data_IF_257223143341
#
_entry.id   IF_257223143341
#
_cell.length_a   1.000
_cell.length_b   1.000
_cell.length_c   1.000
_cell.angle_alpha   90.00
_cell.angle_beta   90.00
_cell.angle_gamma   90.00
#
_symmetry.space_group_name_H-M   'P 1'
#
loop_
_entity.id
_entity.type
_entity.pdbx_description
1 polymer ?
#
# COMPACT_ATOMS: atom_id res chain seq x y z
N UNK A 1 -11.68 9.29 43.53
CA UNK A 1 -11.93 9.24 42.23
C UNK A 1 -10.85 9.15 41.27
N UNK A 2 -9.54 9.13 42.52
CA UNK A 2 -8.06 9.05 41.66
C UNK A 2 -8.13 7.27 41.46
N UNK A 3 -9.07 6.74 42.11
CA UNK A 3 -8.29 4.78 42.10
C UNK A 3 -9.43 4.30 40.92
N UNK A 4 -10.33 4.57 40.98
CA UNK A 4 -11.54 4.50 39.68
C UNK A 4 -10.86 4.84 38.49
N UNK A 5 -10.53 6.10 38.24
CA UNK A 5 -9.36 6.85 36.74
C UNK A 5 -8.50 5.51 36.54
N UNK A 6 -7.84 5.03 37.35
CA UNK A 6 -6.77 4.33 37.55
C UNK A 6 -7.35 2.42 37.08
N UNK A 7 -8.50 2.56 37.47
CA UNK A 7 -9.63 1.12 37.10
C UNK A 7 -9.72 0.79 35.73
N UNK A 8 -10.36 2.08 35.58
CA UNK A 8 -10.84 2.28 34.16
C UNK A 8 -9.70 2.14 32.92
N UNK A 9 -8.69 2.78 33.31
CA UNK A 9 -7.29 2.55 32.18
C UNK A 9 -7.07 1.06 32.14
N UNK A 10 -6.62 0.74 33.32
CA UNK A 10 -6.11 -0.59 33.84
C UNK A 10 -7.08 -1.53 32.70
N UNK A 11 -8.47 -1.95 33.07
CA UNK A 11 -9.35 -2.62 32.23
C UNK A 11 -9.63 -1.80 30.88
N UNK A 12 -9.14 -1.22 30.09
CA UNK A 12 -9.15 -0.57 28.83
C UNK A 12 -7.85 -1.07 28.37
N UNK A 13 -6.84 -1.01 28.93
CA UNK A 13 -5.64 -1.52 28.70
C UNK A 13 -5.37 -2.98 28.34
N UNK A 14 -6.07 -3.77 29.84
CA UNK A 14 -5.66 -5.25 29.95
C UNK A 14 -7.08 -5.84 28.53
N UNK A 15 -8.17 -5.10 28.15
CA UNK A 15 -8.72 -5.26 27.28
C UNK A 15 -8.19 -5.47 25.77
N UNK A 16 -7.68 -4.17 24.82
CA UNK A 16 -6.91 -4.14 24.07
C UNK A 16 -5.97 -5.21 23.98
N UNK A 17 -5.03 -5.42 25.11
CA UNK A 17 -4.30 -6.53 25.07
C UNK A 17 -4.68 -7.95 24.90
N UNK A 18 -5.64 -8.23 25.46
CA UNK A 18 -6.15 -9.30 25.12
C UNK A 18 -6.89 -9.63 23.93
N UNK A 19 -7.59 -8.30 22.89
CA UNK A 19 -8.07 -8.37 22.04
C UNK A 19 -6.90 -8.45 20.72
N UNK A 20 -5.66 -7.95 20.98
CA UNK A 20 -4.45 -8.13 20.52
C UNK A 20 -3.68 -9.46 20.05
N UNK A 21 -4.28 -9.99 21.57
CA UNK A 21 -3.59 -11.48 21.34
C UNK A 21 -4.37 -12.48 21.13
N UNK A 22 -5.62 -12.54 21.06
CA UNK A 22 -6.86 -13.64 21.02
C UNK A 22 -7.49 -13.62 19.22
N UNK A 23 -7.67 -12.23 18.63
CA UNK A 23 -7.99 -12.11 17.72
C UNK A 23 -7.27 -12.45 16.43
N UNK A 24 -5.92 -12.14 16.63
CA UNK A 24 -4.79 -12.34 16.03
C UNK A 24 -4.74 -10.92 15.07
N UNK A 25 -3.06 -10.78 14.74
CA UNK A 25 -2.90 -10.12 13.74
C UNK A 25 -3.58 -10.69 12.51
N UNK A 26 -3.92 -9.28 11.82
CA UNK A 26 -4.47 -9.68 10.42
C UNK A 26 -3.72 -10.19 9.11
N UNK A 27 -4.53 -11.33 8.85
CA UNK A 27 -3.19 -12.21 7.49
C UNK A 27 -2.71 -11.00 6.27
N UNK A 28 -1.91 -10.45 6.64
CA UNK A 28 -1.34 -9.94 5.36
C UNK A 28 -1.09 -11.15 4.33
N UNK A 29 -2.07 -11.06 3.28
CA UNK A 29 -2.10 -12.17 2.20
C UNK A 29 -1.13 -11.48 1.85
N UNK A 30 -0.25 -12.44 1.41
CA UNK A 30 1.36 -12.63 0.94
C UNK A 30 0.93 -12.33 -0.64
N UNK A 31 1.41 -10.92 -0.92
CA UNK A 31 1.27 -10.71 -2.88
C UNK A 31 1.94 -12.04 -3.82
N UNK A 32 1.46 -12.14 -4.67
CA UNK A 32 1.46 -13.75 -5.56
C UNK A 32 2.98 -13.60 -6.12
N UNK A 33 3.66 -14.30 -6.73
CA UNK A 33 4.91 -14.24 -6.89
C UNK A 33 5.91 -14.10 -6.17
N UNK A 34 7.15 -14.15 -6.82
CA UNK A 34 8.14 -13.99 -5.77
C UNK A 34 9.35 -12.82 -5.45
N UNK A 35 9.71 -12.23 -4.63
CA UNK A 35 9.95 -10.93 -4.35
C UNK A 35 11.31 -10.82 -4.93
N UNK A 36 11.38 -9.81 -5.81
CA UNK A 36 11.86 -8.68 -6.73
C UNK A 36 13.80 -8.56 -5.59
N UNK A 37 14.33 -8.93 -6.94
CA UNK A 37 15.85 -9.53 -6.51
C UNK A 37 16.69 -8.40 -6.98
N UNK A 38 17.85 -7.90 -6.34
CA UNK A 38 18.90 -7.12 -6.92
C UNK A 38 19.25 -7.91 -8.24
N UNK A 39 20.01 -6.96 -9.43
CA UNK A 39 20.59 -7.64 -10.43
C UNK A 39 21.41 -8.13 -10.00
N UNK A 40 22.20 -8.96 -10.86
CA UNK A 40 23.74 -9.97 -10.58
C UNK A 40 24.92 -9.14 -11.11
N UNK A 41 25.97 -9.09 -10.35
CA UNK A 41 26.87 -9.01 -10.39
C UNK A 41 28.16 -8.84 -11.86
N UNK A 42 27.43 -9.43 -12.39
CA UNK A 42 27.78 -9.51 -13.78
C UNK A 42 27.28 -8.97 -15.20
N UNK A 43 26.55 -8.09 -14.73
CA UNK A 43 26.00 -7.44 -15.66
C UNK A 43 24.52 -8.20 -16.35
N UNK A 44 23.49 -6.97 -16.80
CA UNK A 44 22.16 -7.31 -17.66
C UNK A 44 22.40 -8.55 -18.68
N UNK A 45 21.61 -9.76 -18.26
CA UNK A 45 22.13 -10.73 -19.44
C UNK A 45 20.98 -10.14 -20.71
N UNK A 46 21.45 -11.38 -21.91
CA UNK A 46 20.86 -10.70 -23.51
C UNK A 46 19.69 -10.76 -22.57
N UNK A 47 18.82 -10.03 -23.73
CA UNK A 47 17.62 -9.71 -23.69
C UNK A 47 16.57 -8.81 -22.57
N UNK A 48 17.68 -8.25 -21.90
CA UNK A 48 16.99 -7.47 -20.77
C UNK A 48 16.60 -5.88 -20.98
N UNK A 49 15.45 -5.64 -20.84
CA UNK A 49 15.32 -4.22 -20.76
C UNK A 49 15.38 -3.70 -19.68
N UNK A 50 15.68 -2.23 -19.38
CA UNK A 50 15.78 -1.64 -18.28
C UNK A 50 14.86 -0.08 -18.17
N UNK A 51 13.94 -0.57 -17.61
CA UNK A 51 12.59 0.83 -16.88
C UNK A 51 13.22 1.44 -15.53
N UNK A 52 13.88 2.90 -15.90
CA UNK A 52 14.20 3.53 -15.06
C UNK A 52 12.92 4.67 -14.34
N UNK A 53 12.67 4.72 -12.91
CA UNK A 53 11.17 5.82 -12.47
C UNK A 53 11.86 6.37 -11.54
N UNK A 54 12.37 7.53 -11.57
CA UNK A 54 12.88 8.55 -10.93
C UNK A 54 11.74 9.24 -9.62
N UNK A 55 12.15 9.77 -8.71
CA UNK A 55 11.18 11.01 -8.03
C UNK A 55 10.35 11.63 -8.48
N UNK A 56 10.90 12.37 -9.52
CA UNK A 56 10.47 13.49 -10.34
C UNK A 56 8.82 13.13 -11.68
N UNK A 57 9.14 11.64 -11.70
CA UNK A 57 7.66 10.95 -12.36
C UNK A 57 6.80 10.52 -11.19
N UNK A 58 6.74 10.37 -10.00
CA UNK A 58 6.16 9.95 -8.95
C UNK A 58 5.82 11.08 -8.16
N UNK A 59 6.22 12.39 -7.99
CA UNK A 59 6.26 13.53 -8.42
C UNK A 59 4.94 14.26 -9.25
N UNK A 60 5.51 14.06 -10.55
CA UNK A 60 4.12 14.79 -11.42
C UNK A 60 3.02 13.96 -11.32
N UNK A 61 3.33 12.34 -11.52
CA UNK A 61 2.01 11.95 -11.23
C UNK A 61 1.27 12.22 -9.85
N UNK A 62 1.57 12.32 -8.61
CA UNK A 62 0.70 12.48 -7.91
C UNK A 62 0.09 13.89 -7.90
N UNK A 63 1.14 15.19 -8.22
CA UNK A 63 0.43 16.66 -8.93
C UNK A 63 -0.32 16.22 -9.59
N UNK A 64 -0.20 15.50 -10.81
CA UNK A 64 -1.38 15.49 -11.56
C UNK A 64 -3.00 14.61 -10.94
N UNK A 65 -2.48 13.97 -9.87
CA UNK A 65 -4.08 13.77 -9.43
C UNK A 65 -4.47 14.64 -8.31
N UNK A 66 -3.46 15.07 -7.86
CA UNK A 66 -3.83 16.34 -6.63
C UNK A 66 -5.23 17.23 -7.31
N UNK A 67 -4.57 17.66 -8.25
CA UNK A 67 -4.72 18.62 -9.96
C UNK A 67 -6.29 18.23 -10.69
N UNK A 68 -6.14 16.96 -11.10
CA UNK A 68 -7.29 16.55 -12.17
C UNK A 68 -8.13 15.50 -11.45
N UNK A 69 -7.43 14.48 -10.62
CA UNK A 69 -8.60 14.02 -9.75
C UNK A 69 -8.88 13.86 -8.60
N UNK A 70 -9.02 15.09 -8.24
CA UNK A 70 -9.06 15.57 -6.92
C UNK A 70 -7.98 14.60 -5.72
N UNK A 71 -8.35 15.00 -4.28
CA UNK A 71 -7.46 14.25 -3.25
C UNK A 71 -8.06 12.86 -2.97
N UNK A 72 -7.46 11.86 -2.50
CA UNK A 72 -8.03 10.44 -2.52
C UNK A 72 -8.89 10.39 -1.23
N UNK A 73 -9.49 9.73 -0.83
CA UNK A 73 -10.76 9.65 0.49
C UNK A 73 -10.86 8.11 0.28
N UNK A 74 -10.55 8.43 1.84
CA UNK A 74 -10.71 6.59 2.16
C UNK A 74 -11.60 6.72 3.12
N UNK A 75 -12.75 6.01 3.14
CA UNK A 75 -13.62 5.44 4.15
C UNK A 75 -13.07 4.63 5.49
N UNK A 76 -13.28 5.41 6.66
CA UNK A 76 -12.32 4.59 7.86
C UNK A 76 -13.46 3.15 8.13
N UNK A 77 -12.87 2.00 8.81
CA UNK A 77 -13.69 0.72 9.38
C UNK A 77 -13.72 1.12 10.43
N UNK A 78 -15.09 0.55 11.33
CA UNK A 78 -14.72 0.57 12.73
C UNK A 78 -14.07 0.18 13.15
N UNK A 79 -13.20 0.11 14.47
CA UNK A 79 -12.52 -0.86 15.31
C UNK A 79 -12.79 -0.42 16.89
N UNK A 80 -13.56 0.59 17.36
CA UNK A 80 -14.59 1.03 18.63
C UNK A 80 -15.53 0.22 18.79
N UNK A 81 -15.29 -1.12 20.05
CA UNK A 81 -16.38 -1.80 20.36
C UNK A 81 -17.14 -1.00 21.21
N UNK A 82 -18.27 -0.63 20.94
CA UNK A 82 -19.35 -0.40 22.17
C UNK A 82 -20.57 -0.72 21.68
N UNK A 83 -20.83 -1.67 20.78
CA UNK A 83 -22.16 -2.66 20.15
C UNK A 83 -22.37 -4.05 20.78
N UNK A 84 -23.31 -4.34 21.19
CA UNK A 84 -23.54 -5.47 21.15
C UNK A 84 -23.11 -6.28 20.37
N UNK A 85 -22.44 -7.38 20.35
CA UNK A 85 -22.13 -8.82 19.27
C UNK A 85 -23.31 -9.21 19.24
N UNK A 86 -24.49 -8.86 17.95
CA UNK A 86 -25.31 -10.30 17.28
C UNK A 86 -24.44 -11.38 16.32
N UNK A 87 -24.38 -12.76 17.35
CA UNK A 87 -23.95 -13.62 16.46
C UNK A 87 -24.29 -14.09 14.95
N UNK A 88 -25.64 -13.48 14.75
CA UNK A 88 -26.00 -13.38 13.36
C UNK A 88 -24.99 -12.96 12.20
N UNK A 89 -24.54 -12.31 12.42
CA UNK A 89 -23.24 -11.47 10.86
C UNK A 89 -21.96 -11.83 10.75
N UNK A 90 -21.68 -13.31 10.93
CA UNK A 90 -20.46 -13.94 11.15
C UNK A 90 -20.11 -14.18 9.55
N UNK A 91 -20.95 -13.78 8.41
CA UNK A 91 -20.67 -13.82 7.25
C UNK A 91 -19.64 -12.71 6.33
N UNK A 92 -19.57 -12.00 6.83
CA UNK A 92 -19.18 -10.58 6.44
C UNK A 92 -18.19 -9.65 6.80
N UNK A 93 -17.15 -9.55 7.36
CA UNK A 93 -16.37 -9.29 8.00
C UNK A 93 -15.36 -7.99 8.35
N UNK A 94 -16.61 -7.05 7.69
CA UNK A 94 -16.04 -5.90 7.57
C UNK A 94 -17.14 -4.99 7.73
N UNK A 95 -17.75 -3.95 9.51
CA UNK A 95 -18.64 -3.11 9.09
C UNK A 95 -17.98 -1.88 8.97
N UNK A 96 -18.19 -1.13 8.06
CA UNK A 96 -18.58 0.64 8.00
C UNK A 96 -19.23 1.09 8.60
N UNK A 97 -18.80 2.47 9.70
CA UNK A 97 -20.27 2.87 10.20
C UNK A 97 -20.65 3.57 9.23
N UNK A 98 -21.91 3.52 9.28
CA UNK A 98 -23.43 4.24 8.98
C UNK A 98 -23.47 5.35 9.97
N UNK A 99 -23.39 6.75 9.21
CA UNK A 99 -23.56 7.91 9.68
C UNK A 99 -24.56 8.23 10.42
N UNK A 100 -24.54 7.82 11.69
CA UNK A 100 -25.10 7.93 13.34
C UNK A 100 -24.41 9.26 13.55
N UNK A 101 -25.14 10.82 13.30
CA UNK A 101 -24.36 12.04 13.65
C UNK A 101 -24.18 12.95 12.83
N UNK A 102 -23.85 12.42 11.38
CA UNK A 102 -23.22 13.27 10.45
C UNK A 102 -21.84 13.22 10.11
N UNK A 103 -21.10 12.75 10.83
CA UNK A 103 -19.77 12.29 10.72
C UNK A 103 -18.79 11.57 9.78
N UNK A 104 -18.66 11.93 8.81
CA UNK A 104 -18.12 11.17 7.65
C UNK A 104 -17.03 10.72 8.39
N UNK A 105 -16.72 9.69 9.14
CA UNK A 105 -15.35 8.65 9.24
C UNK A 105 -14.62 8.45 7.80
N UNK A 106 -13.62 9.56 7.34
CA UNK A 106 -12.43 9.86 6.54
C UNK A 106 -11.41 9.89 6.31
N UNK A 107 -10.82 9.83 6.08
CA UNK A 107 -9.20 10.04 5.73
C UNK A 107 -8.94 10.49 4.06
N UNK A 108 -8.73 11.68 4.05
CA UNK A 108 -8.41 12.32 2.64
C UNK A 108 -6.42 12.86 2.63
N UNK A 109 -5.92 12.32 1.42
CA UNK A 109 -4.44 12.49 1.40
C UNK A 109 -4.47 13.48 1.00
N UNK A 110 -3.52 14.12 1.20
CA UNK A 110 -2.80 15.77 0.91
C UNK A 110 -1.85 15.41 0.53
N UNK A 111 -1.70 16.16 -0.41
CA UNK A 111 0.01 16.57 -0.79
C UNK A 111 0.62 16.99 -0.27
N UNK A 112 0.71 17.95 0.81
CA UNK A 112 1.56 18.30 2.06
C UNK A 112 0.53 18.34 3.41
N UNK A 113 1.38 18.32 4.26
CA UNK A 113 0.56 18.45 5.97
C UNK A 113 1.77 17.45 6.85
N UNK A 114 1.67 18.40 8.40
CA UNK A 114 2.55 18.52 9.00
C UNK A 114 3.83 18.57 8.56
N UNK A 115 4.12 19.06 7.41
CA UNK A 115 5.44 19.48 7.37
C UNK A 115 6.00 18.43 6.18
N UNK A 116 5.43 17.21 5.69
CA UNK A 116 5.86 16.07 5.16
C UNK A 116 4.80 15.89 3.81
N UNK A 117 5.46 16.16 2.80
CA UNK A 117 4.97 15.82 1.42
C UNK A 117 4.51 14.61 0.96
N UNK A 118 3.15 14.61 0.30
CA UNK A 118 2.84 13.18 0.13
C UNK A 118 3.85 12.82 -1.19
N UNK A 119 4.12 11.44 -1.28
CA UNK A 119 5.06 11.18 -2.75
C UNK A 119 5.67 9.60 -2.12
N UNK A 120 6.95 9.43 -3.58
CA UNK A 120 8.17 8.31 -3.35
C UNK A 120 9.06 8.51 -3.24
N UNK A 121 9.92 8.15 -2.68
CA UNK A 121 11.24 8.92 -1.96
C UNK A 121 11.84 7.35 -2.13
N UNK A 122 13.28 7.21 -2.73
CA UNK A 122 14.49 6.67 -2.63
C UNK A 122 15.66 6.80 -1.80
N UNK A 123 15.30 6.30 -0.65
CA UNK A 123 16.55 6.65 0.38
C UNK A 123 17.04 4.96 0.84
N UNK A 124 18.60 4.80 1.19
CA UNK A 124 18.57 3.52 1.50
C UNK A 124 18.41 2.30 0.73
N UNK A 125 18.55 2.47 -0.06
CA UNK A 125 18.07 1.61 -1.20
C UNK A 125 16.52 0.79 -1.36
N UNK A 126 15.78 1.75 -0.36
CA UNK A 126 14.86 1.51 -0.40
C UNK A 126 13.50 1.98 -0.91
N UNK A 127 12.17 1.72 -1.26
CA UNK A 127 11.38 2.72 -1.93
C UNK A 127 10.18 3.09 -0.68
N UNK A 128 10.50 4.34 -0.36
CA UNK A 128 9.85 5.00 1.05
C UNK A 128 8.07 5.65 0.06
N UNK A 129 7.18 5.68 0.59
CA UNK A 129 5.98 6.35 0.55
C UNK A 129 5.68 7.16 1.48
N UNK A 130 5.98 8.54 2.03
CA UNK A 130 5.66 9.29 3.26
C UNK A 130 4.09 9.57 2.31
N UNK A 131 2.98 10.17 3.19
CA UNK A 131 1.86 10.30 3.01
C UNK A 131 0.95 11.65 3.84
N UNK A 132 0.72 12.12 3.74
CA UNK A 132 0.63 13.45 4.56
C UNK A 132 -1.25 13.14 4.26
N UNK A 133 -2.12 13.54 5.38
CA UNK A 133 -3.97 13.21 5.59
C UNK A 133 -4.19 13.81 6.15
N UNK A 134 -5.01 14.35 6.00
CA UNK A 134 -6.27 14.68 7.11
C UNK A 134 -7.63 13.57 7.00
N UNK A 135 -8.50 14.33 7.96
CA UNK A 135 -10.04 13.76 7.97
C UNK A 135 -10.70 13.89 9.65
N UNK A 136 -11.70 13.00 9.62
CA UNK A 136 -12.37 13.15 10.67
C UNK A 136 -13.03 11.89 11.28
N UNK A 137 -12.95 11.25 12.63
CA UNK A 137 -13.97 10.04 12.91
C UNK A 137 -14.37 10.05 14.07
N UNK A 138 -15.79 9.41 14.27
CA UNK A 138 -16.71 9.67 15.22
C UNK A 138 -15.89 8.97 16.53
N UNK A 139 -16.06 9.90 17.35
CA UNK A 139 -15.51 9.00 18.64
C UNK A 139 -16.75 9.86 19.88
N UNK A 140 -17.73 8.78 20.03
CA UNK A 140 -18.87 8.79 21.33
C UNK A 140 -19.37 9.89 20.74
N UNK A 141 -20.00 10.03 19.45
CA UNK A 141 -20.72 11.12 18.41
C UNK A 141 -20.36 12.19 18.48
N UNK A 142 -19.36 12.48 18.93
CA UNK A 142 -18.31 14.05 18.23
C UNK A 142 -17.07 13.59 17.20
N UNK A 143 -17.46 14.40 16.21
CA UNK A 143 -16.76 14.22 15.00
C UNK A 143 -15.21 14.85 15.74
N UNK A 144 -14.13 14.00 15.77
CA UNK A 144 -12.71 14.04 15.78
C UNK A 144 -12.12 14.78 14.45
N UNK A 145 -11.51 16.09 14.49
CA UNK A 145 -10.73 15.73 13.63
C UNK A 145 -9.47 15.71 13.62
N UNK A 146 -8.49 14.60 12.68
CA UNK A 146 -7.25 14.08 12.92
C UNK A 146 -6.11 14.85 11.46
N UNK A 147 -5.06 14.60 11.98
CA UNK A 147 -4.33 15.14 10.89
C UNK A 147 -2.50 14.58 11.24
N UNK A 148 -2.22 14.26 9.75
CA UNK A 148 -0.93 13.07 10.23
C UNK A 148 -0.40 12.69 9.00
N UNK A 149 0.90 12.02 9.18
CA UNK A 149 1.36 11.75 7.88
C UNK A 149 1.76 10.14 8.38
N UNK A 150 2.14 9.28 7.38
CA UNK A 150 2.19 7.69 7.07
C UNK A 150 3.50 7.46 6.67
N UNK A 151 3.67 6.73 7.25
CA UNK A 151 5.35 6.21 6.39
C UNK A 151 5.15 4.75 6.31
N UNK A 152 5.63 4.36 4.97
CA UNK A 152 5.17 3.40 4.04
C UNK A 152 6.55 3.08 3.54
N UNK A 153 6.90 1.57 3.56
CA UNK A 153 7.95 0.78 2.72
C UNK A 153 7.04 -0.04 1.35
N UNK A 154 7.73 0.19 0.21
CA UNK A 154 6.65 -0.35 -0.94
C UNK A 154 7.96 -2.04 -1.35
N UNK A 155 7.34 -3.11 -1.33
CA UNK A 155 8.38 -4.11 -1.76
C UNK A 155 7.59 -4.42 -3.14
N UNK A 156 8.01 -4.98 -3.88
CA UNK A 156 8.00 -5.47 -4.77
C UNK A 156 8.12 -7.04 -4.93
N UNK A 157 6.99 -7.62 -5.99
CA UNK A 157 6.78 -9.22 -5.92
C UNK A 157 6.63 -9.78 -7.50
N UNK A 158 7.16 -10.15 -8.45
CA UNK A 158 7.31 -10.63 -9.60
C UNK A 158 6.66 -11.80 -9.58
N UNK A 159 5.21 -12.06 -10.60
CA UNK A 159 4.78 -13.54 -10.79
C UNK A 159 5.10 -13.59 -12.51
N UNK A 160 5.65 -14.84 -12.97
CA UNK A 160 5.88 -15.18 -13.63
C UNK A 160 4.48 -15.65 -14.86
N UNK A 161 3.82 -15.98 -13.74
CA UNK A 161 2.20 -17.12 -14.44
C UNK A 161 1.63 -15.71 -15.01
N UNK A 162 1.13 -14.93 -14.48
CA UNK A 162 0.78 -13.86 -14.37
C UNK A 162 1.07 -12.56 -15.31
N UNK A 163 2.62 -12.69 -15.83
CA UNK A 163 3.53 -11.78 -16.01
C UNK A 163 3.25 -10.43 -15.57
N UNK A 164 2.88 -10.52 -13.90
CA UNK A 164 2.82 -9.08 -13.38
C UNK A 164 3.97 -8.71 -12.10
N UNK A 165 4.09 -7.52 -12.00
CA UNK A 165 5.04 -6.93 -11.03
C UNK A 165 4.13 -6.39 -10.10
N UNK A 166 4.20 -7.04 -9.19
CA UNK A 166 3.09 -6.63 -7.65
C UNK A 166 3.68 -5.98 -6.99
N UNK A 167 3.53 -4.65 -6.20
CA UNK A 167 3.79 -4.03 -4.98
C UNK A 167 3.21 -4.57 -3.74
N UNK A 168 3.69 -4.28 -2.69
CA UNK A 168 2.95 -4.32 -1.39
C UNK A 168 3.40 -3.29 -0.23
N UNK A 169 2.40 -2.48 -0.18
CA UNK A 169 2.69 -1.29 0.53
C UNK A 169 2.69 -2.19 2.29
N UNK A 170 3.75 -1.85 2.91
CA UNK A 170 4.07 -1.81 4.26
C UNK A 170 4.65 -0.56 5.20
N UNK A 171 2.79 -0.29 5.88
CA UNK A 171 2.97 0.66 6.86
C UNK A 171 4.14 0.64 7.99
N UNK A 172 5.31 1.49 7.91
CA UNK A 172 6.08 1.64 9.07
C UNK A 172 5.66 2.32 10.28
N UNK A 173 4.95 3.42 10.19
CA UNK A 173 4.36 4.47 11.41
C UNK A 173 3.15 5.08 10.64
N UNK A 174 2.19 5.82 12.25
CA UNK A 174 1.60 6.40 11.45
C UNK A 174 2.14 7.43 12.58
N UNK A 175 1.76 8.94 12.29
CA UNK A 175 2.10 10.07 13.21
C UNK A 175 0.83 10.89 12.54
N UNK A 176 0.36 11.42 14.06
CA UNK A 176 -0.92 11.71 14.12
C UNK A 176 -0.78 13.59 15.28
N UNK A 177 -1.23 14.64 14.73
CA UNK A 177 -0.97 15.97 15.31
C UNK A 177 -1.99 15.74 16.69
N UNK A 178 -1.30 16.21 17.80
CA UNK A 178 -2.03 16.26 18.96
C UNK A 178 -1.87 15.18 19.76
N UNK A 179 -1.72 14.02 19.50
CA UNK A 179 -1.76 12.47 19.55
C UNK A 179 -0.26 12.05 20.25
N UNK A 180 0.05 11.84 21.07
CA UNK A 180 1.57 11.46 21.90
C UNK A 180 1.99 10.12 21.26
N UNK A 181 3.35 10.01 20.56
CA UNK A 181 3.63 8.45 20.10
C UNK A 181 3.46 7.29 20.21
N UNK A 182 3.15 7.55 21.66
CA UNK A 182 2.99 5.82 22.29
C UNK A 182 1.35 5.51 21.91
N UNK A 183 0.50 6.51 21.16
CA UNK A 183 -0.59 5.43 20.87
C UNK A 183 -0.84 5.22 19.71
N UNK A 184 0.40 5.52 19.28
CA UNK A 184 0.87 5.36 17.64
C UNK A 184 0.67 3.84 16.18
N UNK A 185 1.45 3.01 17.64
CA UNK A 185 1.19 1.54 17.12
C UNK A 185 -0.09 0.98 16.68
N UNK A 186 -1.02 1.32 17.86
CA UNK A 186 -2.49 0.31 17.64
C UNK A 186 -3.17 1.28 15.83
N UNK A 187 -2.85 2.75 16.21
CA UNK A 187 -3.37 3.30 15.03
C UNK A 187 -2.88 2.71 13.85
N UNK A 188 -1.39 2.53 13.66
CA UNK A 188 -1.01 1.78 12.72
C UNK A 188 -1.01 0.48 12.20
N UNK A 189 -1.05 -0.69 12.87
CA UNK A 189 -1.83 -1.63 12.90
C UNK A 189 -3.65 -1.68 12.14
N UNK A 190 -4.53 -0.64 12.26
CA UNK A 190 -5.56 -0.30 11.82
C UNK A 190 -5.70 0.05 10.52
N UNK A 191 -4.63 0.97 10.27
CA UNK A 191 -4.26 1.61 9.02
C UNK A 191 -4.15 0.70 7.73
N UNK A 192 -2.79 -0.29 8.44
CA UNK A 192 -2.22 -1.41 7.86
C UNK A 192 -3.39 -2.33 7.33
N UNK A 193 -4.17 -2.92 8.06
CA UNK A 193 -5.24 -3.82 7.48
C UNK A 193 -5.91 -2.87 6.97
N UNK A 194 -6.11 -1.46 6.60
CA UNK A 194 -7.35 -1.11 6.08
C UNK A 194 -6.68 -1.29 4.37
N UNK A 195 -5.14 -1.25 4.37
CA UNK A 195 -4.31 -0.74 3.10
C UNK A 195 -4.43 -2.73 2.24
N UNK A 196 -3.80 -3.23 3.79
CA UNK A 196 -3.68 -4.94 3.04
C UNK A 196 -5.25 -5.45 2.42
N UNK A 197 -6.86 -4.23 2.51
CA UNK A 197 -7.62 -5.56 2.37
C UNK A 197 -8.28 -4.13 0.94
N UNK A 198 -7.44 -3.12 0.62
CA UNK A 198 -8.18 -2.19 -0.15
C UNK A 198 -7.05 -1.92 -1.29
N UNK A 199 -6.03 -1.44 -0.82
CA UNK A 199 -4.67 -1.70 -1.55
C UNK A 199 -3.63 -2.12 -2.14
N UNK A 200 -3.45 -3.40 -1.21
CA UNK A 200 -2.57 -3.92 -1.67
C UNK A 200 -3.29 -5.83 -2.14
N UNK A 201 -2.39 -6.18 -3.00
CA UNK A 201 -1.92 -6.11 -3.83
C UNK A 201 -1.54 -5.27 -5.09
N UNK A 202 -0.57 -3.92 -5.11
CA UNK A 202 -1.20 -3.10 -6.17
C UNK A 202 -0.29 -3.80 -7.03
N UNK A 203 -0.75 -3.58 -8.20
CA UNK A 203 -0.19 -3.75 -9.70
C UNK A 203 0.19 -2.51 -10.23
N UNK A 204 2.14 -3.06 -10.21
CA UNK A 204 2.69 -1.80 -10.76
C UNK A 204 3.28 -1.87 -11.95
N UNK A 205 3.55 -3.26 -13.06
CA UNK A 205 3.52 -3.67 -14.04
C UNK A 205 2.50 -4.71 -14.55
N UNK A 206 1.82 -4.53 -15.70
CA UNK A 206 0.76 -5.86 -15.93
C UNK A 206 1.18 -6.60 -16.72
N UNK A 207 0.67 -7.79 -17.28
CA UNK A 207 1.48 -8.76 -18.46
C UNK A 207 1.48 -8.07 -19.69
N UNK A 208 0.33 -7.05 -20.16
CA UNK A 208 0.36 -6.35 -21.64
C UNK A 208 1.44 -5.45 -21.50
N UNK A 209 2.04 -4.43 -20.46
CA UNK A 209 3.34 -4.26 -20.56
C UNK A 209 4.45 -5.15 -20.40
N UNK A 210 4.18 -6.15 -20.14
CA UNK A 210 5.46 -7.01 -20.29
C UNK A 210 5.79 -8.25 -21.07
N UNK A 211 4.68 -7.77 -22.14
CA UNK A 211 4.70 -9.00 -23.18
C UNK A 211 4.78 -7.76 -24.70
N UNK A 212 5.38 -8.77 -25.33
CA UNK A 212 5.98 -7.94 -26.68
C UNK A 212 5.07 -8.93 -27.72
N UNK A 213 4.32 -8.45 -28.83
CA UNK A 213 3.89 -9.39 -29.91
C UNK A 213 4.04 -8.10 -31.32
N UNK A 214 5.51 -8.75 -31.83
CA UNK A 214 5.79 -8.05 -32.73
C UNK A 214 5.72 -8.90 -34.09
N UNK A 215 4.95 -8.21 -35.47
CA UNK A 215 4.55 -9.01 -36.51
C UNK A 215 5.97 -8.66 -37.43
N UNK A 216 6.81 -9.82 -37.68
CA UNK A 216 7.82 -10.08 -38.80
C UNK A 216 7.29 -10.36 -39.77
N UNK A 217 7.51 -8.89 -40.98
CA UNK A 217 7.26 -8.97 -42.17
C UNK A 217 7.86 -9.84 -42.71
N UNK A 218 9.53 -9.61 -43.05
CA UNK A 218 10.17 -10.97 -43.52
C UNK A 218 10.20 -12.61 -43.44
N UNK A 219 9.03 -12.51 -42.15
CA UNK A 219 9.38 -14.18 -42.29
C UNK A 219 7.33 -14.62 -42.13
N UNK A 220 6.68 -13.62 -42.11
CA UNK A 220 5.12 -13.76 -42.04
C UNK A 220 5.09 -14.39 -40.35
N UNK A 221 6.05 -13.71 -39.58
CA UNK A 221 5.73 -14.67 -38.28
C UNK A 221 5.60 -13.68 -37.46
N UNK A 222 5.26 -13.73 -36.01
CA UNK A 222 4.90 -12.82 -34.73
C UNK A 222 6.41 -13.13 -33.89
N UNK A 223 6.78 -12.64 -33.60
CA UNK A 223 7.74 -12.13 -32.59
C UNK A 223 7.23 -12.37 -31.04
N UNK A 224 7.15 -13.06 -30.34
CA UNK A 224 7.04 -12.90 -29.04
C UNK A 224 7.61 -13.01 -28.24
N UNK A 225 7.85 -11.81 -26.91
CA UNK A 225 8.59 -11.73 -25.58
C UNK A 225 7.43 -12.35 -24.65
N UNK A 226 8.04 -12.79 -23.41
CA UNK A 226 7.32 -13.04 -22.46
C UNK A 226 8.80 -12.53 -21.28
N UNK A 227 8.20 -11.87 -20.19
CA UNK A 227 9.13 -11.55 -18.88
C UNK A 227 9.26 -12.96 -18.02
N UNK A 228 10.69 -12.79 -18.17
CA UNK A 228 11.35 -14.36 -17.42
C UNK A 228 11.82 -14.18 -16.00
N UNK A 229 12.13 -13.45 -15.64
CA UNK A 229 12.62 -13.04 -14.51
C UNK A 229 12.55 -11.05 -14.47
N UNK A 230 12.65 -10.77 -13.31
CA UNK A 230 12.31 -9.45 -12.79
C UNK A 230 13.20 -8.70 -11.83
N UNK A 231 14.08 -7.62 -12.07
CA UNK A 231 15.05 -7.49 -10.81
C UNK A 231 15.15 -6.07 -10.49
N UNK A 232 15.24 -5.64 -9.81
CA UNK A 232 15.31 -4.41 -9.07
C UNK A 232 16.19 -3.74 -8.51
N UNK A 233 16.90 -2.64 -8.64
CA UNK A 233 18.13 -1.31 -7.97
C UNK A 233 17.22 -0.10 -7.59
N UNK A 234 17.51 0.31 -6.00
CA UNK A 234 17.32 1.37 -6.16
C UNK A 234 18.34 1.88 -5.84
N UNK A 235 19.11 2.89 -6.74
CA UNK A 235 20.03 3.70 -6.73
C UNK A 235 20.42 5.45 -7.57
N UNK A 236 20.77 6.42 -7.00
CA UNK A 236 21.14 7.42 -7.72
C UNK A 236 19.76 8.02 -7.97
N UNK A 237 18.82 7.89 -6.70
CA UNK A 237 17.58 8.20 -6.17
C UNK A 237 16.32 7.96 -7.74
N UNK A 238 16.79 6.81 -8.21
CA UNK A 238 15.65 6.12 -9.07
C UNK A 238 15.66 4.33 -8.76
N UNK A 239 14.12 4.00 -9.13
CA UNK A 239 14.06 2.70 -9.14
C UNK A 239 14.27 1.99 -11.09
N UNK A 240 15.32 1.51 -10.61
CA UNK A 240 15.91 0.61 -12.12
C UNK A 240 14.86 -0.86 -12.06
N UNK A 241 13.86 -1.22 -12.91
CA UNK A 241 13.74 -2.44 -13.11
C UNK A 241 14.53 -2.64 -14.06
N UNK A 242 14.81 -3.79 -14.27
CA UNK A 242 15.47 -5.12 -15.34
C UNK A 242 14.52 -5.94 -15.44
N UNK A 243 13.39 -6.10 -16.86
CA UNK A 243 13.07 -6.89 -17.32
C UNK A 243 13.57 -7.93 -18.08
N UNK A 244 13.88 -9.15 -17.79
CA UNK A 244 14.33 -10.18 -19.09
C UNK A 244 13.48 -10.99 -19.67
N UNK A 245 13.55 -10.88 -21.32
CA UNK A 245 12.52 -11.10 -21.80
C UNK A 245 13.36 -12.93 -22.41
N UNK A 246 12.25 -13.69 -22.31
CA UNK A 246 12.53 -14.91 -23.28
C UNK A 246 11.67 -15.02 -24.83
N UNK A 247 12.42 -14.93 -25.84
CA UNK A 247 11.65 -14.67 -27.11
C UNK A 247 11.51 -15.84 -27.61
N UNK A 248 10.14 -15.94 -28.43
CA UNK A 248 9.57 -17.00 -29.31
C UNK A 248 9.23 -16.55 -30.32
N UNK A 249 9.32 -17.57 -31.80
CA UNK A 249 8.44 -16.76 -33.11
C UNK A 249 7.43 -18.02 -33.28
N UNK A 250 6.00 -17.37 -34.18
CA UNK A 250 4.77 -17.61 -34.49
C UNK A 250 5.26 -17.56 -35.84
N UNK A 251 4.84 -18.86 -36.46
CA UNK A 251 4.48 -18.56 -37.97
C UNK A 251 3.10 -18.50 -37.86
N UNK A 252 2.83 -17.24 -39.09
CA UNK A 252 1.78 -16.72 -39.49
C UNK A 252 0.83 -17.64 -39.67
N UNK A 253 -0.53 -18.15 -39.39
CA UNK A 253 -1.09 -18.98 -40.35
C UNK A 253 -1.35 -17.95 -41.62
#
# INVERSE_FOLDING_TARGET
MRYLLTLLIGAVVGAALVYYLLVGVARIEKPPGEPVRAPEAGGSPPGTAVLTLDEQFFGTLFETIFRDLNAPTFRLASAVGVIPFDPSDAATGVRFINTQGGCESQIVVAPEGSGVRTGVRFQDGQMLAPMAFSGSYNAFGNCVPIRGWAQADITLNFNQADQTVYGQINVQGVNLEGVPPFFGGIVTQFVQNSINQRVNPLIIMRGQQLTLAVPVQASNGTLKAQAKDVRAEIKDGALRLYVTYDFSGARGQ
#
